data_IF_513942776604
#
_entry.id   IF_513942776604
#
_cell.length_a   1.000
_cell.length_b   1.000
_cell.length_c   1.000
_cell.angle_alpha   90.00
_cell.angle_beta   90.00
_cell.angle_gamma   90.00
#
_symmetry.space_group_name_H-M   'P 1'
#
loop_
_entity.id
_entity.type
_entity.pdbx_description
1 polymer ?
#
# COMPACT_ATOMS: atom_id res chain seq x y z
N UNK A 1 0.38 -12.33 10.67
CA UNK A 1 1.00 -12.23 9.92
C UNK A 1 -0.15 -12.20 8.53
N UNK A 2 -0.87 -11.52 7.55
CA UNK A 2 -1.86 -11.21 6.84
C UNK A 2 -1.98 -12.37 5.64
N UNK A 3 -3.39 -12.62 5.85
CA UNK A 3 -3.36 -14.07 4.41
C UNK A 3 -2.97 -13.43 3.04
N UNK A 4 -2.02 -14.25 2.10
CA UNK A 4 -1.41 -14.31 1.25
C UNK A 4 -2.14 -13.49 0.12
N UNK A 5 -3.50 -13.59 -0.26
CA UNK A 5 -4.58 -13.19 -0.85
C UNK A 5 -5.03 -11.74 -0.40
N UNK A 6 -4.78 -11.66 0.63
CA UNK A 6 -5.00 -10.53 1.25
C UNK A 6 -3.93 -9.02 0.92
N UNK A 7 -3.09 -9.27 1.32
CA UNK A 7 -2.08 -8.90 1.11
C UNK A 7 -1.66 -8.19 -0.60
N UNK A 8 -2.15 -9.54 -1.18
CA UNK A 8 -2.17 -9.04 -2.66
C UNK A 8 -3.44 -8.19 -3.31
N UNK A 9 -4.56 -7.86 -2.54
CA UNK A 9 -5.44 -6.82 -2.80
C UNK A 9 -4.92 -5.62 -2.39
N UNK A 10 -4.78 -5.41 -1.17
CA UNK A 10 -4.16 -4.43 -0.52
C UNK A 10 -3.13 -3.89 -1.74
N UNK A 11 -1.60 -4.53 -1.79
CA UNK A 11 -0.90 -4.39 -2.67
C UNK A 11 -1.26 -3.85 -4.13
N UNK A 12 -1.92 -4.08 -4.66
CA UNK A 12 -2.85 -3.76 -5.96
C UNK A 12 -3.58 -2.90 -5.77
N UNK A 13 -4.03 -2.27 -4.40
CA UNK A 13 -4.93 -1.17 -4.06
C UNK A 13 -4.51 0.30 -3.95
N UNK A 14 -2.80 -0.28 -3.16
CA UNK A 14 -2.37 0.81 -2.82
C UNK A 14 -0.78 1.21 -4.14
N UNK A 15 -1.25 0.25 -5.12
CA UNK A 15 -0.56 0.64 -6.21
C UNK A 15 -1.57 1.62 -7.29
N UNK A 16 -2.96 1.25 -7.13
CA UNK A 16 -3.56 1.93 -7.66
C UNK A 16 -3.98 2.96 -7.40
N UNK A 17 -4.06 3.39 -6.06
CA UNK A 17 -3.92 4.89 -5.43
C UNK A 17 -2.18 5.75 -5.98
N UNK A 18 -1.25 4.84 -6.00
CA UNK A 18 0.19 5.56 -6.04
C UNK A 18 -0.13 6.09 -7.94
N UNK A 19 -0.24 5.11 -8.84
CA UNK A 19 -0.77 5.48 -10.60
C UNK A 19 -1.73 6.30 -10.19
N UNK A 20 -2.59 6.59 -10.03
CA UNK A 20 -3.82 7.76 -9.98
C UNK A 20 -2.85 8.90 -9.15
N UNK A 21 -1.83 8.85 -8.85
CA UNK A 21 -1.77 10.11 -8.40
C UNK A 21 -0.51 10.74 -9.25
N UNK A 22 -1.06 11.71 -9.78
CA UNK A 22 0.46 12.43 -10.60
C UNK A 22 1.38 13.23 -9.88
N UNK A 23 1.35 13.17 -8.74
CA UNK A 23 2.70 13.61 -8.27
C UNK A 23 3.69 12.69 -7.83
N UNK A 24 5.00 13.02 -7.95
CA UNK A 24 6.40 12.18 -7.60
C UNK A 24 6.35 11.68 -6.24
N UNK A 25 5.65 12.24 -5.21
CA UNK A 25 6.01 11.78 -3.89
C UNK A 25 4.24 11.67 -3.83
N UNK A 26 4.06 10.10 -3.20
CA UNK A 26 2.32 10.12 -2.73
C UNK A 26 2.94 9.10 -1.10
N UNK A 27 1.67 10.11 -0.53
CA UNK A 27 1.61 9.28 0.87
C UNK A 27 -0.12 8.70 0.76
N UNK A 28 0.23 7.56 1.02
CA UNK A 28 -0.75 6.41 1.46
C UNK A 28 -1.33 6.31 2.73
N UNK A 29 -2.51 6.92 3.41
CA UNK A 29 -2.55 6.18 4.75
C UNK A 29 -4.03 5.28 4.84
N UNK A 30 -4.04 5.01 5.69
CA UNK A 30 -5.44 3.92 6.32
C UNK A 30 -6.72 4.37 5.75
N UNK A 31 -7.02 5.68 5.78
CA UNK A 31 -8.31 6.29 4.88
C UNK A 31 -8.49 5.94 3.60
N UNK A 32 -7.04 6.25 2.64
CA UNK A 32 -7.16 5.68 1.48
C UNK A 32 -7.66 4.25 0.75
N UNK A 33 -7.33 3.34 2.01
CA UNK A 33 -7.38 2.22 2.02
C UNK A 33 -9.15 1.63 2.65
N UNK A 34 -9.45 2.48 2.84
CA UNK A 34 -10.85 2.06 3.89
C UNK A 34 -11.40 1.04 3.52
N UNK A 35 -11.66 1.74 2.16
CA UNK A 35 -13.14 0.53 1.15
C UNK A 35 -12.60 -1.28 1.11
N UNK A 36 -11.19 -1.23 0.66
CA UNK A 36 -10.45 -2.18 0.79
C UNK A 36 -10.26 -2.95 1.74
N UNK A 37 -10.16 -2.76 2.91
CA UNK A 37 -10.35 -2.52 4.70
C UNK A 37 -11.83 -3.37 5.05
N UNK A 38 -12.54 -2.64 4.97
CA UNK A 38 -14.10 -3.49 5.13
C UNK A 38 -14.27 -4.90 4.26
N UNK A 39 -13.73 -4.18 3.20
CA UNK A 39 -14.24 -5.83 2.18
C UNK A 39 -13.11 -7.05 2.68
N UNK A 40 -12.31 -6.72 3.35
CA UNK A 40 -11.29 -7.72 2.98
C UNK A 40 -11.36 -7.95 4.91
N UNK A 41 -12.71 -7.32 5.51
CA UNK A 41 -12.13 -7.68 6.97
C UNK A 41 -10.83 -7.45 7.81
N UNK A 42 -10.52 -6.36 7.30
CA UNK A 42 -9.11 -5.81 7.86
C UNK A 42 -9.02 -4.32 9.28
N UNK A 43 -9.42 -4.51 10.33
CA UNK A 43 -9.96 -3.67 11.04
C UNK A 43 -8.46 -2.87 11.44
N UNK A 44 -7.06 -3.42 11.66
CA UNK A 44 -6.23 -2.74 12.07
C UNK A 44 -4.93 -3.61 11.01
N UNK A 45 -5.04 -2.73 9.87
CA UNK A 45 -3.82 -2.86 9.00
C UNK A 45 -2.66 -2.10 9.35
N UNK A 46 -1.80 -3.34 9.59
CA UNK A 46 -0.49 -2.97 10.04
C UNK A 46 0.60 -2.82 8.26
N UNK A 47 0.75 -1.85 8.37
CA UNK A 47 1.22 -1.91 6.96
C UNK A 47 3.08 -2.80 6.91
N UNK A 48 3.30 -2.58 8.25
CA UNK A 48 4.35 -3.85 8.36
C UNK A 48 4.19 -5.18 8.12
N UNK A 49 2.83 -5.46 8.49
CA UNK A 49 2.32 -7.15 7.93
C UNK A 49 2.00 -7.10 6.60
N UNK A 50 2.15 -6.31 5.47
CA UNK A 50 1.92 -6.35 4.20
C UNK A 50 3.57 -6.85 3.30
N UNK A 51 3.26 -7.86 3.24
CA UNK A 51 4.53 -9.15 2.90
C UNK A 51 4.84 -8.80 1.17
N UNK A 52 5.64 -8.63 0.33
CA UNK A 52 6.05 -8.28 -0.51
C UNK A 52 5.47 -6.59 -1.39
N UNK A 53 5.24 -6.03 -0.25
CA UNK A 53 4.83 -4.86 -0.83
C UNK A 53 5.93 -3.92 -1.54
N UNK A 54 7.42 -4.00 -1.06
CA UNK A 54 8.49 -2.87 -1.57
C UNK A 54 8.54 -3.68 -2.81
N UNK A 55 8.66 -5.12 -3.22
CA UNK A 55 9.00 -5.75 -4.24
C UNK A 55 8.41 -5.43 -5.89
N UNK A 56 6.92 -5.61 -5.31
CA UNK A 56 5.53 -5.03 -5.94
C UNK A 56 5.74 -3.57 -6.52
N UNK A 57 6.20 -2.42 -5.65
CA UNK A 57 6.58 -0.96 -5.70
C UNK A 57 7.75 -1.13 -6.89
N UNK A 58 8.83 -1.85 -6.52
CA UNK A 58 9.89 -1.49 -6.98
C UNK A 58 9.66 -1.86 -8.66
N UNK A 59 8.92 -3.61 -8.61
CA UNK A 59 8.60 -3.77 -9.83
C UNK A 59 7.93 -2.69 -10.87
N UNK A 60 7.26 -1.61 -10.36
CA UNK A 60 6.06 -0.44 -10.86
C UNK A 60 6.43 0.58 -11.47
N UNK A 61 8.17 0.54 -10.65
CA UNK A 61 9.43 2.16 -10.70
C UNK A 61 8.70 3.13 -9.46
N UNK A 62 8.28 2.44 -8.72
CA UNK A 62 7.76 2.89 -7.32
C UNK A 62 9.14 2.26 -6.52
N UNK A 63 9.14 3.49 -5.19
CA UNK A 63 10.39 3.36 -4.14
C UNK A 63 9.58 3.79 -3.22
N UNK A 64 9.64 2.68 -2.02
CA UNK A 64 9.25 2.96 -0.63
C UNK A 64 9.84 3.47 0.09
N UNK A 65 9.60 5.47 0.49
CA UNK A 65 10.62 5.74 1.35
C UNK A 65 10.32 5.87 2.39
N UNK A 66 9.23 5.68 3.01
CA UNK A 66 8.65 5.53 4.66
C UNK A 66 7.53 4.87 4.89
N UNK A 67 7.41 3.98 5.67
CA UNK A 67 6.74 2.49 6.23
C UNK A 67 6.50 3.06 7.49
N UNK A 68 4.84 3.53 8.19
CA UNK A 68 4.59 3.57 9.28
C UNK A 68 3.19 2.70 9.49
N UNK A 69 2.96 2.72 10.63
CA UNK A 69 1.36 1.94 11.05
C UNK A 69 0.58 3.20 10.76
N UNK A 70 0.50 4.16 10.54
CA UNK A 70 -0.57 4.88 10.07
C UNK A 70 -0.15 5.69 8.39
N UNK A 71 0.72 5.28 7.68
CA UNK A 71 0.92 5.75 6.15
C UNK A 71 2.02 5.10 5.47
N UNK A 72 2.23 5.17 4.27
CA UNK A 72 3.61 4.53 3.64
C UNK A 72 3.75 5.99 2.46
N UNK A 73 4.64 6.30 2.63
CA UNK A 73 5.43 7.19 1.62
C UNK A 73 6.31 6.92 0.35
N UNK A 74 5.72 6.48 -0.79
CA UNK A 74 6.23 6.35 -1.40
C UNK A 74 6.44 7.51 -3.00
N UNK A 75 7.78 6.96 -3.64
CA UNK A 75 8.22 8.20 -4.23
C UNK A 75 8.18 7.84 -5.76
N UNK A 76 7.93 7.97 -7.01
CA UNK A 76 8.42 7.56 -8.67
C UNK A 76 9.35 7.70 -8.59
N UNK A 77 10.19 6.22 -9.15
CA UNK A 77 11.43 6.73 -10.18
C UNK A 77 12.11 7.12 -11.06
#
# INVERSE_FOLDING_TARGET
>A
MYNKEKCRKLTDRILTVVKASEKDMVVVNKIDLYNIMIELDLYDISFNSIAGLRKELNFNNYKLIEKSNKHLKIKKL
#
